data_IF_331487773647
#
_entry.id   IF_331487773647
#
_cell.length_a   1.000
_cell.length_b   1.000
_cell.length_c   1.000
_cell.angle_alpha   90.00
_cell.angle_beta   90.00
_cell.angle_gamma   90.00
#
_symmetry.space_group_name_H-M   'P 1'
#
loop_
_entity.id
_entity.type
_entity.pdbx_description
1 polymer ?
#
# COMPACT_ATOMS: atom_id res chain seq x y z
N UNK A 1 11.28 11.63 30.11
CA UNK A 1 9.94 12.78 29.53
C UNK A 1 9.26 11.48 28.19
N UNK A 2 8.26 11.15 27.97
CA UNK A 2 7.57 10.63 27.02
C UNK A 2 7.69 11.28 25.92
N UNK A 3 8.72 11.04 25.23
CA UNK A 3 8.24 11.55 23.22
C UNK A 3 6.60 10.79 22.96
N UNK A 4 5.91 11.77 22.97
CA UNK A 4 4.30 11.41 22.63
C UNK A 4 4.87 10.74 20.96
N UNK A 5 4.59 9.22 20.64
CA UNK A 5 5.01 9.54 19.50
C UNK A 5 3.80 9.85 18.39
N UNK A 6 4.66 10.43 17.04
CA UNK A 6 3.52 10.95 15.87
C UNK A 6 3.53 9.95 14.81
N UNK A 7 2.14 9.92 14.83
CA UNK A 7 1.95 8.99 13.39
C UNK A 7 1.40 9.72 12.44
N UNK A 8 1.60 9.44 11.49
CA UNK A 8 1.48 10.19 9.84
C UNK A 8 1.00 8.91 9.06
N UNK A 9 0.03 9.76 8.11
CA UNK A 9 -0.46 8.49 7.16
C UNK A 9 -0.48 9.23 5.95
N UNK A 10 -0.07 8.55 4.71
CA UNK A 10 0.58 8.33 3.55
C UNK A 10 -0.73 7.76 2.39
N UNK A 11 -1.50 8.11 1.86
CA UNK A 11 -1.91 7.10 0.30
C UNK A 11 -1.08 7.64 -0.07
N UNK A 12 -0.09 6.21 -0.52
CA UNK A 12 0.88 5.69 -1.94
C UNK A 12 -0.02 5.81 -2.74
N UNK A 13 -0.61 6.21 -4.02
CA UNK A 13 -1.02 6.39 -4.92
C UNK A 13 -0.48 5.25 -5.98
N UNK A 14 -1.24 4.41 -6.16
CA UNK A 14 -1.03 3.37 -7.19
C UNK A 14 -0.06 3.30 -8.37
N UNK A 15 -0.35 4.83 -8.94
CA UNK A 15 0.45 5.18 -10.09
C UNK A 15 1.66 5.76 -10.19
N UNK A 16 2.02 6.03 -8.74
CA UNK A 16 3.58 6.17 -8.28
C UNK A 16 4.42 4.83 -8.14
N UNK A 17 3.66 3.97 -7.85
CA UNK A 17 4.42 3.03 -7.71
C UNK A 17 4.21 1.86 -8.62
N UNK A 18 3.50 1.79 -9.27
CA UNK A 18 3.29 1.46 -10.86
C UNK A 18 2.45 1.51 -12.10
N UNK A 19 2.99 2.87 -12.29
CA UNK A 19 2.74 3.97 -13.30
C UNK A 19 1.99 3.04 -15.03
N UNK A 20 3.10 2.49 -15.33
CA UNK A 20 3.28 1.51 -16.57
C UNK A 20 4.13 0.15 -16.47
N UNK A 21 5.38 0.09 -15.34
CA UNK A 21 5.91 -0.76 -14.72
C UNK A 21 6.54 -0.10 -13.49
N UNK A 22 7.00 -0.93 -12.75
CA UNK A 22 7.45 -0.45 -11.10
C UNK A 22 8.37 0.74 -11.58
N UNK A 23 8.17 2.21 -10.81
CA UNK A 23 8.88 3.04 -10.67
C UNK A 23 9.87 2.95 -10.15
N UNK A 24 10.69 2.26 -10.32
CA UNK A 24 12.09 1.51 -9.35
C UNK A 24 12.75 3.46 -9.04
N UNK A 25 12.76 4.00 -9.96
CA UNK A 25 13.58 5.59 -9.16
C UNK A 25 13.13 6.33 -8.12
N UNK A 26 11.59 6.27 -8.65
CA UNK A 26 10.71 7.12 -7.48
C UNK A 26 10.90 6.23 -6.07
N UNK A 27 10.50 4.81 -6.05
CA UNK A 27 10.64 3.78 -4.74
C UNK A 27 11.60 4.05 -4.38
N UNK A 28 13.15 3.58 -5.18
CA UNK A 28 14.33 4.16 -4.26
C UNK A 28 14.09 5.24 -3.75
N UNK A 29 14.22 6.70 -4.02
CA UNK A 29 13.78 7.65 -3.60
C UNK A 29 13.35 8.27 -2.54
N UNK A 30 12.22 7.41 -2.89
CA UNK A 30 11.17 7.78 -1.68
C UNK A 30 11.17 7.01 -0.08
N UNK A 31 11.43 5.99 -0.31
CA UNK A 31 12.50 4.74 0.70
C UNK A 31 13.29 5.27 1.41
N UNK A 32 14.25 6.24 0.98
CA UNK A 32 15.51 7.10 1.21
C UNK A 32 14.50 8.14 2.22
N UNK A 33 13.80 8.87 1.56
CA UNK A 33 13.39 10.17 1.76
C UNK A 33 12.55 9.78 3.26
N UNK A 34 11.33 8.60 3.28
CA UNK A 34 10.97 8.12 4.30
C UNK A 34 11.88 7.24 5.39
N UNK A 35 12.92 7.09 4.93
CA UNK A 35 13.81 6.95 5.98
C UNK A 35 14.81 7.72 7.06
N UNK A 36 15.20 8.50 6.32
CA UNK A 36 15.56 9.74 7.07
C UNK A 36 14.79 10.36 7.40
N UNK A 37 13.62 10.79 7.04
CA UNK A 37 12.28 11.34 7.99
C UNK A 37 12.05 10.61 9.47
N UNK A 38 12.18 9.57 9.61
CA UNK A 38 11.86 8.74 10.81
C UNK A 38 13.27 8.67 11.66
N UNK A 39 14.19 8.95 11.22
CA UNK A 39 15.36 8.73 12.10
C UNK A 39 15.46 10.14 12.79
N UNK A 40 15.49 11.53 11.58
CA UNK A 40 15.45 12.81 12.45
C UNK A 40 14.81 13.05 13.30
N UNK A 41 13.61 12.71 13.92
CA UNK A 41 12.63 12.66 15.27
C UNK A 41 12.52 11.42 15.73
N UNK A 42 12.81 11.21 16.61
CA UNK A 42 12.24 9.78 17.79
C UNK A 42 10.61 9.62 18.17
N UNK A 43 10.48 8.84 17.64
CA UNK A 43 9.12 8.38 18.00
C UNK A 43 8.50 8.84 16.93
N UNK A 44 8.69 9.22 15.56
CA UNK A 44 7.63 9.40 14.51
C UNK A 44 7.14 7.87 13.72
N UNK A 45 6.23 7.70 13.36
CA UNK A 45 5.53 6.64 12.74
C UNK A 45 5.00 7.01 11.44
N UNK A 46 5.16 5.95 10.86
CA UNK A 46 4.17 6.00 9.22
C UNK A 46 3.13 4.80 9.24
N UNK A 47 2.21 5.12 8.36
CA UNK A 47 0.90 4.17 8.07
C UNK A 47 1.08 4.79 6.19
N UNK A 48 1.58 3.43 5.17
CA UNK A 48 1.49 3.44 3.80
C UNK A 48 0.36 2.63 3.61
N UNK A 49 -0.56 3.28 2.83
CA UNK A 49 -1.63 3.25 2.24
C UNK A 49 -1.25 2.91 0.75
N UNK A 50 -1.59 1.52 0.54
CA UNK A 50 -1.14 1.36 -1.24
C UNK A 50 -1.48 0.99 -2.66
N UNK A 51 -2.31 1.58 -3.36
CA UNK A 51 -3.11 1.83 -4.30
C UNK A 51 -2.72 1.02 -5.48
N UNK A 52 -3.61 0.20 -6.14
CA UNK A 52 -3.18 -0.85 -7.04
C UNK A 52 -2.26 -0.17 -8.43
N UNK A 53 -2.49 0.57 -8.99
CA UNK A 53 -1.87 1.12 -10.35
C UNK A 53 -2.36 0.56 -11.99
N UNK A 54 -1.37 0.71 -12.70
CA UNK A 54 -1.46 -0.12 -13.51
C UNK A 54 -1.95 -1.82 -13.91
N UNK A 55 -0.82 -2.07 -12.57
CA UNK A 55 -1.92 -3.67 -12.22
C UNK A 55 -2.98 -4.04 -12.45
N UNK A 56 -3.73 -2.95 -11.51
CA UNK A 56 -5.10 -2.35 -11.02
C UNK A 56 -5.70 -2.92 -12.26
N UNK A 57 -5.27 -1.56 -13.27
CA UNK A 57 -6.15 -0.96 -14.28
C UNK A 57 -6.15 -2.22 -15.46
N UNK A 58 -5.10 -2.63 -15.96
CA UNK A 58 -4.54 -3.86 -17.21
C UNK A 58 -5.39 -5.01 -16.59
N UNK A 59 -5.25 -5.41 -15.39
CA UNK A 59 -5.63 -6.85 -15.26
C UNK A 59 -7.44 -6.67 -14.93
N UNK A 60 -8.06 -5.53 -14.54
CA UNK A 60 -9.34 -5.70 -14.77
C UNK A 60 -10.22 -5.10 -16.01
N UNK A 61 -9.41 -4.63 -16.81
CA UNK A 61 -9.83 -4.68 -18.35
C UNK A 61 -9.61 -6.06 -18.46
N UNK A 62 -8.31 -6.47 -18.97
CA UNK A 62 -8.49 -7.78 -19.64
C UNK A 62 -9.84 -8.72 -18.66
N UNK A 63 -10.04 -8.88 -17.66
CA UNK A 63 -11.53 -9.79 -16.87
C UNK A 63 -12.39 -9.09 -17.68
N UNK A 64 -12.98 -7.66 -17.92
CA UNK A 64 -13.76 -7.33 -19.11
C UNK A 64 -13.80 -7.66 -20.11
N UNK A 65 -12.77 -8.24 -20.57
CA UNK A 65 -12.47 -8.32 -21.89
C UNK A 65 -12.72 -9.95 -22.44
N UNK A 66 -12.29 -10.80 -21.18
CA UNK A 66 -12.48 -12.24 -21.62
C UNK A 66 -13.90 -12.45 -21.31
N UNK A 67 -14.24 -11.29 -20.00
CA UNK A 67 -16.16 -12.65 -19.36
C UNK A 67 -16.82 -11.54 -20.08
N UNK A 68 -18.00 -11.91 -20.99
CA UNK A 68 -19.42 -11.35 -21.46
C UNK A 68 -20.07 -10.73 -20.45
N UNK A 69 -20.26 -10.91 -19.03
CA UNK A 69 -21.35 -10.63 -18.07
C UNK A 69 -20.17 -10.70 -16.69
N UNK A 70 -19.32 -9.26 -16.45
CA UNK A 70 -18.04 -9.42 -15.46
C UNK A 70 -18.96 -9.05 -14.15
N UNK A 71 -18.58 -9.92 -13.16
CA UNK A 71 -18.95 -9.42 -11.72
C UNK A 71 -18.23 -7.85 -11.50
N UNK A 72 -18.70 -7.66 -10.46
CA UNK A 72 -18.04 -6.20 -9.85
C UNK A 72 -17.47 -6.67 -8.60
N UNK A 73 -18.32 -7.55 -8.02
CA UNK A 73 -17.37 -7.92 -7.09
C UNK A 73 -15.82 -8.98 -7.19
N UNK A 74 -16.12 -9.03 -8.47
CA UNK A 74 -14.55 -10.34 -8.91
C UNK A 74 -13.58 -8.83 -9.50
N UNK A 75 -13.99 -7.98 -10.13
CA UNK A 75 -13.53 -6.95 -10.54
C UNK A 75 -13.28 -5.86 -9.72
N UNK A 76 -13.45 -5.93 -8.49
CA UNK A 76 -13.13 -5.33 -7.03
C UNK A 76 -11.66 -6.26 -6.72
N UNK A 77 -11.78 -7.64 -6.53
CA UNK A 77 -11.24 -8.40 -6.07
C UNK A 77 -9.73 -8.39 -6.80
N UNK A 78 -9.70 -8.13 -7.89
CA UNK A 78 -8.42 -8.28 -9.14
C UNK A 78 -7.64 -6.80 -8.96
N UNK A 79 -8.57 -5.72 -8.64
CA UNK A 79 -7.99 -4.17 -8.13
C UNK A 79 -7.45 -4.56 -6.72
N UNK A 80 -7.81 -4.85 -5.84
CA UNK A 80 -7.50 -5.46 -4.76
C UNK A 80 -5.71 -6.24 -4.70
N UNK A 81 -5.70 -7.41 -5.49
CA UNK A 81 -5.09 -7.84 -5.33
C UNK A 81 -3.64 -7.30 -6.19
N UNK A 82 -4.06 -6.49 -7.12
CA UNK A 82 -2.69 -5.90 -7.30
C UNK A 82 -2.54 -4.34 -6.44
N UNK A 83 -3.36 -4.20 -5.80
CA UNK A 83 -2.95 -3.09 -4.44
C UNK A 83 -1.82 -3.59 -3.72
N UNK A 84 -2.47 -4.93 -3.12
CA UNK A 84 -1.45 -5.76 -2.24
C UNK A 84 -0.23 -6.19 -3.24
N UNK A 85 -0.22 -6.83 -3.89
CA UNK A 85 1.19 -6.38 -4.58
C UNK A 85 1.90 -5.86 -4.56
N UNK A 86 1.27 -4.50 -4.79
CA UNK A 86 2.38 -3.06 -4.74
C UNK A 86 2.67 -3.03 -3.21
N UNK A 87 2.02 -3.22 -2.24
CA UNK A 87 2.07 -2.71 -0.87
C UNK A 87 2.88 -4.53 -0.34
N UNK A 88 3.02 -5.59 -1.14
CA UNK A 88 3.87 -6.21 -0.28
C UNK A 88 5.40 -5.86 -0.91
N UNK A 89 5.53 -5.00 -2.01
CA UNK A 89 6.86 -4.47 -2.79
C UNK A 89 7.18 -3.37 -1.60
N UNK A 90 6.56 -2.15 -1.50
CA UNK A 90 6.77 -1.78 -0.94
C UNK A 90 6.72 -2.06 0.79
N UNK A 91 6.37 -2.86 1.61
CA UNK A 91 6.83 -3.43 2.86
C UNK A 91 8.12 -4.29 2.61
N UNK A 92 8.45 -5.01 1.65
CA UNK A 92 9.69 -5.23 1.19
C UNK A 92 10.95 -4.50 1.29
N UNK A 93 10.60 -3.14 0.84
CA UNK A 93 11.63 -2.21 1.13
C UNK A 93 12.10 -1.42 2.31
N UNK A 94 10.82 -1.23 3.08
CA UNK A 94 10.78 -1.34 4.66
C UNK A 94 11.30 -2.43 5.50
N UNK A 95 11.01 -3.46 4.94
CA UNK A 95 11.88 -5.11 6.39
C UNK A 95 12.27 -4.46 7.51
N UNK A 96 13.42 -3.35 7.48
CA UNK A 96 13.69 -3.35 8.86
C UNK A 96 12.95 -2.18 9.78
N UNK A 97 12.29 -1.56 9.09
CA UNK A 97 11.17 -0.61 9.96
C UNK A 97 9.69 -0.88 9.89
N UNK A 98 8.89 -2.21 8.80
CA UNK A 98 8.04 -2.93 9.20
C UNK A 98 8.04 -4.73 9.09
N UNK A 99 8.63 -4.82 10.15
CA UNK A 99 7.91 -6.45 10.46
C UNK A 99 7.26 -7.01 10.38
N UNK A 100 5.87 -6.14 10.67
CA UNK A 100 4.58 -6.91 10.04
C UNK A 100 4.01 -7.28 8.72
N UNK A 101 3.23 -7.86 8.76
CA UNK A 101 2.82 -8.18 7.01
C UNK A 101 2.08 -6.91 6.50
N UNK A 102 1.67 -7.23 5.48
CA UNK A 102 0.77 -6.02 4.79
C UNK A 102 -0.46 -6.21 5.42
N UNK A 103 -1.64 -4.99 5.94
CA UNK A 103 -2.66 -4.62 6.40
C UNK A 103 -3.64 -5.20 5.36
N UNK A 104 -4.15 -5.81 5.55
CA UNK A 104 -5.29 -6.09 4.56
C UNK A 104 -6.99 -6.08 4.67
N UNK A 105 -6.87 -6.43 6.33
CA UNK A 105 -8.40 -6.01 6.95
C UNK A 105 -7.80 -5.18 8.20
N UNK A 106 -8.84 -3.91 7.82
CA UNK A 106 -8.23 -2.66 8.86
C UNK A 106 -8.87 -3.20 10.28
N UNK A 107 -9.91 -4.12 10.45
CA UNK A 107 -11.07 -4.48 11.81
C UNK A 107 -10.26 -5.86 11.91
N UNK A 108 -9.28 -6.35 11.42
CA UNK A 108 -8.76 -7.53 11.72
C UNK A 108 -7.48 -7.56 13.11
N UNK A 109 -6.97 -8.48 13.41
CA UNK A 109 -5.90 -8.38 14.01
C UNK A 109 -4.76 -8.33 13.51
N UNK A 110 -3.95 -7.06 13.73
CA UNK A 110 -2.28 -7.14 13.30
C UNK A 110 -1.80 -6.07 14.34
N UNK A 111 -0.48 -6.63 14.42
CA UNK A 111 0.13 -5.39 15.14
C UNK A 111 1.34 -4.85 14.69
N UNK A 112 1.07 -3.50 14.93
CA UNK A 112 1.98 -2.28 14.47
C UNK A 112 3.47 -2.60 15.45
N UNK A 113 4.11 -3.71 14.87
CA UNK A 113 5.68 -3.87 15.28
C UNK A 113 6.31 -2.78 14.55
N UNK A 114 7.42 -1.93 14.79
CA UNK A 114 8.39 -1.20 14.14
C UNK A 114 7.95 0.40 13.72
N UNK A 115 8.30 1.29 12.73
CA UNK A 115 8.03 2.44 12.86
C UNK A 115 6.66 2.55 11.36
N UNK A 116 7.33 1.78 10.75
CA UNK A 116 6.51 1.77 9.53
C UNK A 116 5.37 0.67 9.58
N UNK A 117 3.90 1.19 9.22
CA UNK A 117 3.33 -0.10 8.64
C UNK A 117 2.30 0.05 7.62
N UNK A 118 2.32 -0.74 6.69
CA UNK A 118 2.25 -0.93 5.25
C UNK A 118 0.66 -1.84 5.08
N UNK A 119 -0.49 -0.72 4.34
CA UNK A 119 -1.44 -1.60 4.41
C UNK A 119 -2.01 -1.54 2.97
N UNK A 120 -2.65 -2.48 2.64
CA UNK A 120 -3.42 -2.70 0.91
C UNK A 120 -4.85 -2.66 0.87
N UNK A 121 -5.73 -2.53 -0.40
CA UNK A 121 -7.37 -2.21 -0.43
C UNK A 121 -7.61 -4.10 0.95
N UNK A 122 -8.95 -3.59 1.32
CA UNK A 122 -9.62 -4.63 1.84
C UNK A 122 -10.66 -4.93 1.33
N UNK A 123 -11.63 -4.81 0.60
CA UNK A 123 -12.90 -5.49 0.28
C UNK A 123 -13.46 -5.09 -0.60
N UNK A 124 -14.19 -5.55 -1.77
CA UNK A 124 -15.02 -5.04 -3.03
C UNK A 124 -15.93 -3.62 -2.52
N UNK A 125 -16.32 -3.04 -2.74
CA UNK A 125 -17.12 -2.09 -2.97
C UNK A 125 -16.29 -0.70 -2.55
N UNK A 126 -14.87 -0.65 -2.29
CA UNK A 126 -13.98 0.24 -1.31
C UNK A 126 -13.37 0.13 -2.17
N UNK A 127 -12.76 1.69 -2.54
CA UNK A 127 -11.04 2.24 -3.68
C UNK A 127 -10.21 2.29 -1.91
N UNK A 128 -9.04 2.50 -2.00
CA UNK A 128 -7.87 2.83 -1.26
C UNK A 128 -8.01 4.20 -0.82
N UNK A 129 -9.06 4.50 -1.39
CA UNK A 129 -9.25 6.10 -1.15
C UNK A 129 -10.39 6.56 0.27
N UNK A 130 -10.65 5.94 0.87
CA UNK A 130 -10.94 6.81 1.53
C UNK A 130 -11.24 7.41 2.91
N UNK A 131 -11.24 8.45 2.29
CA UNK A 131 -11.13 9.88 3.17
C UNK A 131 -11.14 9.90 4.89
#
# INVERSE_FOLDING_TARGET
MSNASTTTIVSLGGSLVAPSGVAVDFLAAFHSLVVNWLDEVPGRRLVLIVGGGAPARVYQEAYRSLCPQPQAQSQDWIGIMATRLNAQLVKALFEKDCPGEVVTDPLGNWDWNGRVLVAAGWKPGFSTDFD
#
